data_IF_913895382302
#
_entry.id   IF_913895382302
#
_cell.length_a   1.000
_cell.length_b   1.000
_cell.length_c   1.000
_cell.angle_alpha   90.00
_cell.angle_beta   90.00
_cell.angle_gamma   90.00
#
_symmetry.space_group_name_H-M   'P 1'
#
loop_
_entity.id
_entity.type
_entity.pdbx_description
1 polymer ?
#
# COMPACT_ATOMS: atom_id res chain seq x y z
N UNK A 1 27.44 17.29 5.38
CA UNK A 1 26.58 16.32 5.49
C UNK A 1 25.31 16.34 5.22
N UNK A 2 24.65 15.41 4.40
CA UNK A 2 23.20 15.56 4.04
C UNK A 2 22.44 15.55 5.11
N UNK A 3 21.61 17.18 5.12
CA UNK A 3 20.26 16.96 6.39
C UNK A 3 19.61 15.83 5.27
N UNK A 4 19.28 14.62 5.68
CA UNK A 4 18.01 14.27 5.24
C UNK A 4 16.72 14.50 5.35
N UNK A 5 16.34 14.78 4.65
CA UNK A 5 14.83 15.67 5.54
C UNK A 5 13.42 14.75 4.85
N UNK A 6 13.77 13.66 5.56
CA UNK A 6 12.54 12.77 5.51
C UNK A 6 12.36 12.27 6.92
N UNK A 7 10.67 12.34 6.95
CA UNK A 7 9.61 12.33 8.57
C UNK A 7 9.96 10.80 9.37
N UNK A 8 9.83 9.80 8.32
CA UNK A 8 9.78 8.90 8.97
C UNK A 8 10.30 7.67 8.17
N UNK A 9 11.00 6.32 8.08
CA UNK A 9 11.28 5.29 7.76
C UNK A 9 10.41 4.16 8.14
N UNK A 10 9.23 3.95 7.16
CA UNK A 10 8.24 3.08 7.39
C UNK A 10 8.83 1.46 6.42
N UNK A 11 8.93 0.54 6.75
CA UNK A 11 9.36 -0.83 6.33
C UNK A 11 8.66 -2.14 6.84
N UNK A 12 8.19 -2.78 5.77
CA UNK A 12 7.62 -4.14 6.00
C UNK A 12 7.79 -4.78 7.01
N UNK A 13 6.70 -5.65 7.37
CA UNK A 13 7.68 -6.80 8.35
C UNK A 13 8.50 -7.40 7.55
N UNK A 14 9.63 -7.99 8.19
CA UNK A 14 11.05 -8.79 8.37
C UNK A 14 10.36 -9.94 7.48
N UNK A 15 9.31 -10.65 7.08
CA UNK A 15 8.83 -11.89 6.57
C UNK A 15 8.80 -11.58 5.02
N UNK A 16 8.74 -9.81 4.58
CA UNK A 16 8.60 -9.51 3.45
C UNK A 16 9.51 -8.55 2.58
N UNK A 17 11.00 -8.58 3.37
CA UNK A 17 11.73 -8.05 2.83
C UNK A 17 12.02 -7.09 1.83
N UNK A 18 11.20 -6.39 0.77
CA UNK A 18 11.07 -6.03 -0.32
C UNK A 18 10.31 -4.69 -0.59
N UNK A 19 10.87 -4.28 -2.05
CA UNK A 19 10.82 -2.95 -2.31
C UNK A 19 9.58 -2.16 -2.72
N UNK A 20 9.05 -1.13 -2.47
CA UNK A 20 7.85 -0.69 -2.99
C UNK A 20 7.97 -0.14 -4.16
N UNK A 21 7.16 -0.30 -4.61
CA UNK A 21 6.83 0.59 -6.63
C UNK A 21 5.63 1.72 -6.39
N UNK A 22 4.94 1.34 -5.51
CA UNK A 22 4.09 2.57 -5.90
C UNK A 22 3.70 3.28 -4.05
N UNK A 23 3.68 4.17 -3.92
CA UNK A 23 3.07 4.85 -2.76
C UNK A 23 1.99 5.62 -2.59
N UNK A 24 1.00 5.65 -2.29
CA UNK A 24 -0.02 7.10 -2.58
C UNK A 24 -0.51 7.21 -1.04
N UNK A 25 -1.28 8.28 -0.90
CA UNK A 25 -2.02 9.11 -0.03
C UNK A 25 -2.85 8.96 -0.40
N UNK A 26 -3.89 8.50 0.59
CA UNK A 26 -5.33 8.84 0.81
C UNK A 26 -5.60 10.45 1.10
N UNK A 27 -6.89 10.57 -0.13
CA UNK A 27 -6.81 12.40 0.01
C UNK A 27 -7.14 13.07 1.36
N UNK A 28 -7.72 12.32 2.25
CA UNK A 28 -7.57 13.25 3.79
C UNK A 28 -6.18 13.19 4.49
N UNK A 29 -4.77 12.77 4.04
CA UNK A 29 -3.74 12.47 4.51
C UNK A 29 -3.53 11.61 6.04
N UNK A 30 -4.40 11.21 6.01
CA UNK A 30 -4.80 10.15 7.50
C UNK A 30 -3.82 8.52 6.94
N UNK A 31 -4.37 7.85 5.57
CA UNK A 31 -3.63 7.23 5.23
C UNK A 31 -2.91 7.34 4.54
N UNK A 32 -2.05 6.02 4.06
CA UNK A 32 -1.15 5.61 2.71
C UNK A 32 -0.98 4.11 2.29
N UNK A 33 -1.33 3.93 1.33
CA UNK A 33 -1.11 2.73 0.79
C UNK A 33 0.02 2.68 0.19
N UNK A 34 0.65 1.41 0.09
CA UNK A 34 1.84 1.27 -0.77
C UNK A 34 1.53 -0.44 -1.24
N UNK A 35 2.32 -0.30 -2.75
CA UNK A 35 2.31 -1.96 -3.02
C UNK A 35 3.12 -2.21 -3.48
N UNK A 36 3.52 -3.28 -3.57
CA UNK A 36 4.85 -4.32 -3.98
C UNK A 36 5.22 -4.60 -5.25
N UNK A 37 6.45 -5.01 -5.44
CA UNK A 37 7.12 -6.11 -6.78
C UNK A 37 7.31 -7.13 -6.58
N UNK A 38 7.26 -8.05 -7.22
CA UNK A 38 8.05 -9.78 -7.21
C UNK A 38 8.63 -9.94 -5.92
N UNK A 39 8.53 -11.32 -5.47
CA UNK A 39 9.62 -11.68 -4.37
C UNK A 39 9.81 -13.04 -4.50
N UNK A 40 10.84 -13.50 -4.87
CA UNK A 40 11.11 -15.00 -4.96
C UNK A 40 10.66 -15.71 -3.78
N UNK A 41 9.09 -16.38 -4.05
CA UNK A 41 8.50 -17.55 -3.51
C UNK A 41 7.21 -16.32 -2.81
N UNK A 42 6.99 -15.34 -3.53
CA UNK A 42 5.20 -14.69 -2.98
C UNK A 42 4.55 -15.46 -3.96
N UNK A 43 3.33 -16.18 -3.34
CA UNK A 43 1.88 -16.66 -4.75
C UNK A 43 1.67 -15.54 -5.24
N UNK A 44 1.35 -14.15 -4.13
CA UNK A 44 1.04 -12.51 -4.63
C UNK A 44 1.20 -11.72 -4.05
N UNK A 45 1.11 -10.75 -5.07
CA UNK A 45 1.75 -9.43 -3.94
C UNK A 45 0.83 -8.56 -3.52
N UNK A 46 1.41 -8.05 -2.53
CA UNK A 46 0.93 -7.18 -1.49
C UNK A 46 0.66 -6.10 -1.54
N UNK A 47 -0.42 -5.40 -1.46
CA UNK A 47 -1.15 -3.99 -1.39
C UNK A 47 -1.04 -3.76 0.81
N UNK A 48 -0.11 -2.94 1.44
CA UNK A 48 -0.46 -2.00 2.58
C UNK A 48 -1.13 -1.26 2.99
N UNK A 49 -1.92 -1.14 3.89
CA UNK A 49 -2.17 0.20 4.03
C UNK A 49 -1.94 0.31 5.48
N UNK A 50 -1.72 2.01 5.43
CA UNK A 50 -0.96 2.52 7.07
C UNK A 50 -1.70 3.76 7.48
N UNK A 51 -1.88 4.00 8.81
CA UNK A 51 -2.00 4.69 9.03
C UNK A 51 -0.77 6.37 9.38
N UNK A 52 -0.47 6.99 9.28
CA UNK A 52 0.20 8.15 8.83
C UNK A 52 0.68 8.58 10.44
N UNK A 53 -0.25 9.10 11.50
CA UNK A 53 -0.21 9.61 12.53
C UNK A 53 0.66 8.42 13.73
N UNK A 54 0.46 7.26 13.95
CA UNK A 54 0.67 6.25 14.60
C UNK A 54 1.54 5.38 13.76
N UNK A 55 1.78 6.06 12.02
CA UNK A 55 2.82 4.95 11.39
C UNK A 55 2.48 3.35 11.07
N UNK A 56 1.27 3.54 11.91
CA UNK A 56 1.02 1.77 12.39
C UNK A 56 0.72 0.89 10.74
N UNK A 57 0.90 -0.14 10.24
CA UNK A 57 0.49 -1.16 9.13
C UNK A 57 -1.51 -1.78 9.73
N UNK A 58 -2.77 -0.93 9.00
CA UNK A 58 -3.39 -1.46 9.46
C UNK A 58 -4.31 -1.97 8.50
N UNK A 59 -3.86 -3.01 7.37
CA UNK A 59 -4.36 -3.45 6.97
C UNK A 59 -3.14 -3.97 5.60
N UNK A 60 -3.35 -5.36 5.30
CA UNK A 60 -2.48 -6.21 4.50
C UNK A 60 -3.48 -6.93 3.34
N UNK A 61 -3.83 -6.45 2.10
CA UNK A 61 -4.30 -7.05 0.64
C UNK A 61 -3.56 -7.91 -0.24
N UNK A 62 -4.03 -9.16 -0.55
CA UNK A 62 -2.81 -9.82 -0.95
C UNK A 62 -4.06 -10.32 -2.55
N UNK A 63 -3.72 -10.49 -3.51
CA UNK A 63 -4.39 -10.58 -4.65
C UNK A 63 -3.67 -10.58 -5.88
N UNK A 64 -3.25 -9.67 -6.30
CA UNK A 64 -2.69 -9.60 -7.48
C UNK A 64 -1.21 -10.74 -8.11
N UNK A 65 -1.46 -11.13 -8.95
CA UNK A 65 -0.30 -12.26 -8.80
C UNK A 65 0.96 -11.42 -9.60
N UNK A 66 1.20 -10.56 -9.96
CA UNK A 66 2.33 -9.97 -10.51
C UNK A 66 2.02 -8.01 -9.83
N UNK A 67 3.37 -7.92 -10.03
CA UNK A 67 3.56 -6.55 -9.77
C UNK A 67 2.64 -5.29 -9.76
N UNK A 68 2.71 -4.38 -8.50
CA UNK A 68 1.49 -3.50 -8.60
C UNK A 68 2.16 -2.09 -9.13
N UNK A 69 1.36 -1.41 -10.28
CA UNK A 69 1.87 -0.58 -10.57
C UNK A 69 1.43 0.82 -10.58
N UNK A 70 -0.22 0.96 -10.04
CA UNK A 70 -0.73 2.01 -9.75
C UNK A 70 -1.65 1.41 -8.68
N UNK A 71 -1.83 2.81 -7.60
CA UNK A 71 -2.75 2.91 -6.45
C UNK A 71 -3.68 4.08 -6.98
N UNK A 72 -4.92 3.71 -6.55
CA UNK A 72 -6.02 5.29 -6.58
C UNK A 72 -6.92 4.49 -5.39
N UNK A 73 -6.88 5.81 -4.26
CA UNK A 73 -8.41 6.22 -3.51
C UNK A 73 -9.13 6.55 -3.76
N UNK A 74 -10.16 6.07 -3.44
CA UNK A 74 -11.72 7.03 -3.95
C UNK A 74 -11.87 8.04 -3.34
N UNK A 75 -12.70 9.47 -3.43
CA UNK A 75 -12.56 10.64 -3.08
C UNK A 75 -13.33 10.39 -1.38
N UNK A 76 -13.94 9.63 -1.01
CA UNK A 76 -14.59 9.26 0.11
C UNK A 76 -13.52 7.84 0.54
N UNK A 77 -12.47 7.70 0.16
CA UNK A 77 -11.76 7.05 0.77
C UNK A 77 -12.01 5.62 1.52
N UNK A 78 -13.02 5.06 0.82
CA UNK A 78 -13.91 3.86 1.23
C UNK A 78 -13.44 2.48 0.34
N UNK A 79 -12.66 2.95 -0.78
CA UNK A 79 -12.44 2.04 -1.81
C UNK A 79 -10.96 2.31 -2.24
N UNK A 80 -10.18 0.97 -2.54
CA UNK A 80 -8.91 1.42 -2.93
C UNK A 80 -8.91 0.76 -4.46
N UNK A 81 -8.48 1.76 -5.37
CA UNK A 81 -8.50 0.55 -6.62
C UNK A 81 -6.86 0.18 -6.76
N UNK A 82 -6.09 -0.56 -7.43
CA UNK A 82 -5.12 -0.73 -7.22
C UNK A 82 -4.58 -1.98 -8.77
N UNK A 83 -3.60 -1.81 -9.51
CA UNK A 83 -3.83 -2.21 -10.83
C UNK A 83 -2.61 -2.88 -10.92
N UNK A 84 -2.48 -4.07 -11.89
CA UNK A 84 -0.96 -4.84 -11.88
C UNK A 84 -0.93 -4.91 -13.57
N UNK A 85 0.08 -5.57 -13.81
CA UNK A 85 0.97 -6.12 -14.71
C UNK A 85 0.18 -7.60 -14.97
N UNK A 86 -0.71 -7.91 -13.84
CA UNK A 86 -1.17 -9.38 -14.59
C UNK A 86 -3.05 -9.32 -15.06
N UNK A 87 -2.78 -8.07 -15.29
CA UNK A 87 -4.15 -7.71 -16.76
C UNK A 87 -5.53 -7.26 -15.71
N UNK A 88 -5.27 -7.34 -14.29
CA UNK A 88 -6.45 -7.41 -13.55
C UNK A 88 -6.46 -5.53 -12.73
N UNK A 89 -7.56 -5.32 -12.34
CA UNK A 89 -8.10 -4.54 -11.44
C UNK A 89 -8.70 -5.36 -10.72
N UNK A 90 -8.13 -4.75 -8.80
CA UNK A 90 -8.82 -5.12 -8.27
C UNK A 90 -9.05 -3.91 -7.19
N UNK A 91 -10.46 -4.25 -6.74
CA UNK A 91 -11.03 -3.12 -5.98
C UNK A 91 -11.12 -3.61 -3.99
N UNK A 92 -10.48 -2.60 -3.19
CA UNK A 92 -10.72 -3.11 -1.71
C UNK A 92 -11.48 -2.29 -1.42
N UNK A 93 -12.32 -3.02 -0.50
CA UNK A 93 -12.85 -2.05 0.76
C UNK A 93 -12.22 -1.59 2.17
N UNK A 94 -12.30 -0.86 1.85
CA UNK A 94 -11.20 0.14 3.00
C UNK A 94 -12.32 0.46 4.39
N UNK A 95 -13.39 0.37 4.10
CA UNK A 95 -14.41 0.97 5.02
C UNK A 95 -14.44 -0.28 6.47
N UNK A 96 -13.61 -1.45 6.48
CA UNK A 96 -13.42 -1.92 7.79
C UNK A 96 -12.09 -1.57 8.74
N UNK A 97 -11.71 -0.24 7.55
CA UNK A 97 -10.39 0.08 8.60
C UNK A 97 -10.22 1.16 8.50
N UNK A 98 -11.16 2.35 7.75
CA UNK A 98 -11.04 3.46 8.02
C UNK A 98 -12.49 3.94 8.72
N UNK A 99 -12.33 4.42 10.02
CA UNK A 99 -12.93 4.81 10.89
C UNK A 99 -13.46 6.62 10.46
N UNK A 100 -14.62 6.59 10.08
CA UNK A 100 -15.15 7.81 9.56
C UNK A 100 -14.83 9.11 10.69
#
# INVERSE_FOLDING_TARGET
MEQNNYISRLSLPKELEDMFTVAEFSMCGKYFAAGTWWHEGMEKMVICLWEVESGKQIATFKGHTTDVHALAFSPDNSILASTSYDGTILLWDLTPYIDD
#
